data_IF_696985794201
#
_entry.id   IF_696985794201
#
_cell.length_a   1.000
_cell.length_b   1.000
_cell.length_c   1.000
_cell.angle_alpha   90.00
_cell.angle_beta   90.00
_cell.angle_gamma   90.00
#
_symmetry.space_group_name_H-M   'P 1'
#
loop_
_entity.id
_entity.type
_entity.pdbx_description
1 polymer ?
#
# COMPACT_ATOMS: atom_id res chain seq x y z
N UNK A 1 28.63 -3.00 10.78
CA UNK A 1 27.71 -3.21 9.77
C UNK A 1 28.26 -3.84 8.70
N UNK A 2 27.96 -4.63 7.70
CA UNK A 2 28.37 -5.26 6.90
C UNK A 2 28.18 -4.41 5.46
N UNK A 3 28.81 -3.43 4.38
CA UNK A 3 28.91 -3.21 3.50
C UNK A 3 28.36 -3.91 2.13
N UNK A 4 26.93 -3.78 1.43
CA UNK A 4 27.41 -4.58 0.27
C UNK A 4 26.83 -3.61 -0.62
N UNK A 5 27.41 -3.53 -1.40
CA UNK A 5 27.52 -2.98 -3.02
C UNK A 5 28.58 -3.74 -4.18
N UNK A 6 28.35 -3.34 -5.47
CA UNK A 6 28.97 -3.47 -6.51
C UNK A 6 29.02 -2.59 -7.61
N UNK A 7 30.12 -2.95 -8.36
CA UNK A 7 30.92 -2.13 -9.42
C UNK A 7 30.61 -2.84 -10.41
N UNK A 8 30.43 -2.07 -11.73
CA UNK A 8 30.33 -2.59 -12.64
C UNK A 8 31.69 -1.63 -13.75
N UNK A 9 32.91 -2.58 -14.34
CA UNK A 9 34.46 -2.08 -14.64
C UNK A 9 34.45 -2.54 -15.85
N UNK A 10 34.61 -1.21 -17.40
CA UNK A 10 34.80 -1.73 -18.43
C UNK A 10 35.91 -2.85 -18.62
N UNK A 11 36.09 -3.77 -19.29
CA UNK A 11 36.52 -5.09 -19.63
C UNK A 11 37.72 -4.37 -21.01
N UNK A 12 39.00 -4.87 -20.38
CA UNK A 12 39.64 -4.83 -21.54
C UNK A 12 39.41 -5.47 -23.42
N UNK A 13 39.73 -4.94 -24.09
CA UNK A 13 39.03 -5.20 -25.25
C UNK A 13 39.98 -6.53 -25.82
N UNK A 14 40.96 -6.50 -25.76
CA UNK A 14 41.57 -8.11 -25.58
C UNK A 14 41.50 -9.51 -24.83
N UNK A 15 40.36 -8.63 -23.74
CA UNK A 15 39.65 -9.80 -23.42
C UNK A 15 38.28 -10.44 -23.53
N UNK A 16 37.95 -9.38 -24.55
CA UNK A 16 36.58 -9.31 -25.58
C UNK A 16 35.58 -8.66 -24.91
N UNK A 17 36.57 -7.62 -24.27
CA UNK A 17 35.61 -6.28 -24.14
C UNK A 17 34.19 -6.00 -23.06
N UNK A 18 33.81 -4.97 -23.46
CA UNK A 18 32.19 -5.30 -22.39
C UNK A 18 32.59 -4.85 -20.84
N UNK A 19 32.00 -5.58 -20.02
CA UNK A 19 32.09 -5.49 -18.75
C UNK A 19 32.18 -6.18 -17.55
N UNK A 20 32.64 -6.40 -16.87
CA UNK A 20 32.17 -7.34 -15.56
C UNK A 20 32.13 -6.37 -14.16
N UNK A 21 31.05 -7.58 -13.70
CA UNK A 21 30.16 -6.59 -12.13
C UNK A 21 31.24 -7.48 -11.29
N UNK A 22 31.48 -7.13 -10.40
CA UNK A 22 31.89 -6.92 -8.87
C UNK A 22 31.19 -6.84 -7.89
N UNK A 23 30.74 -7.91 -6.90
CA UNK A 23 29.90 -7.85 -6.14
C UNK A 23 30.52 -7.82 -4.86
N UNK A 24 30.49 -6.57 -3.78
CA UNK A 24 31.63 -5.99 -3.14
C UNK A 24 30.94 -6.39 -1.27
N UNK A 25 31.38 -7.34 -0.64
CA UNK A 25 30.96 -7.41 1.00
C UNK A 25 31.97 -6.87 1.72
N UNK A 26 31.91 -5.80 2.47
CA UNK A 26 32.83 -5.20 3.14
C UNK A 26 34.17 -4.73 1.99
N UNK A 27 34.26 -4.31 1.18
CA UNK A 27 34.82 -3.85 0.25
C UNK A 27 36.17 -5.38 -0.31
N UNK A 28 35.38 -6.41 0.07
CA UNK A 28 36.20 -7.69 -0.53
C UNK A 28 34.98 -8.44 -1.60
N UNK A 29 35.72 -8.90 -2.61
CA UNK A 29 34.85 -9.13 -3.74
C UNK A 29 34.51 -10.70 -3.59
N UNK A 30 33.02 -10.88 -3.39
CA UNK A 30 32.24 -11.91 -3.21
C UNK A 30 31.41 -12.96 -4.40
N UNK A 31 31.52 -12.41 -5.20
CA UNK A 31 30.78 -12.44 -6.58
C UNK A 31 31.14 -11.70 -7.65
N UNK A 32 30.55 -12.36 -8.52
CA UNK A 32 30.64 -11.40 -9.86
C UNK A 32 29.78 -12.33 -11.26
N UNK A 33 30.56 -11.40 -12.78
CA UNK A 33 30.10 -11.79 -14.01
C UNK A 33 30.71 -11.04 -14.80
N UNK A 34 30.79 -11.29 -15.65
CA UNK A 34 31.41 -11.31 -17.18
C UNK A 34 30.43 -11.01 -18.10
N UNK A 35 30.03 -9.41 -19.05
CA UNK A 35 29.37 -9.37 -20.12
C UNK A 35 30.02 -9.27 -21.41
N UNK A 36 30.19 -10.30 -22.14
CA UNK A 36 31.07 -10.09 -23.49
C UNK A 36 30.22 -9.69 -24.27
N UNK A 37 30.54 -8.31 -24.88
CA UNK A 37 30.15 -8.05 -26.36
C UNK A 37 29.54 -9.14 -27.19
N UNK A 38 30.58 -9.60 -27.17
CA UNK A 38 30.21 -10.91 -28.69
C UNK A 38 28.85 -11.82 -27.77
N UNK A 39 28.31 -11.93 -26.96
CA UNK A 39 26.93 -12.54 -26.39
C UNK A 39 26.18 -11.94 -27.03
N UNK A 40 26.10 -10.58 -27.19
CA UNK A 40 24.96 -9.50 -27.34
C UNK A 40 24.99 -9.14 -28.59
N UNK A 41 25.48 -10.03 -29.75
CA UNK A 41 25.47 -9.75 -31.16
C UNK A 41 24.42 -9.40 -32.07
N UNK A 42 24.50 -8.10 -31.76
CA UNK A 42 23.07 -7.01 -32.65
C UNK A 42 24.03 -6.62 -33.67
N UNK A 43 23.32 -6.08 -34.72
CA UNK A 43 23.60 -5.49 -35.61
C UNK A 43 24.94 -4.12 -35.82
N UNK A 44 24.32 -3.67 -34.20
CA UNK A 44 24.85 -2.14 -33.56
C UNK A 44 25.42 -2.23 -32.74
N UNK A 45 27.36 -1.76 -32.68
CA UNK A 45 28.19 -1.93 -31.69
C UNK A 45 27.98 -1.13 -30.35
N UNK A 46 27.07 -0.05 -30.16
CA UNK A 46 27.26 0.70 -29.41
C UNK A 46 25.64 -0.25 -28.72
N UNK A 47 24.68 -0.24 -29.54
CA UNK A 47 23.80 -1.20 -28.45
C UNK A 47 24.12 -2.31 -27.80
N UNK A 48 25.43 -3.27 -28.19
CA UNK A 48 25.58 -4.11 -27.42
C UNK A 48 26.57 -3.97 -26.47
N UNK A 49 27.15 -2.50 -26.15
CA UNK A 49 27.35 -1.93 -25.20
C UNK A 49 26.67 -1.59 -24.00
N UNK A 50 25.32 -0.57 -24.40
CA UNK A 50 24.10 -1.52 -23.31
C UNK A 50 23.89 -2.25 -23.09
N UNK A 51 23.60 -3.47 -23.55
CA UNK A 51 23.02 -4.63 -23.23
C UNK A 51 23.22 -5.30 -22.18
N UNK A 52 24.78 -5.61 -22.66
CA UNK A 52 25.79 -5.94 -21.70
C UNK A 52 25.55 -4.88 -20.42
N UNK A 53 25.92 -3.80 -20.21
CA UNK A 53 25.73 -3.05 -19.05
C UNK A 53 24.61 -3.20 -18.37
N UNK A 54 23.34 -3.52 -19.39
CA UNK A 54 21.98 -3.63 -18.60
C UNK A 54 21.96 -4.73 -18.13
N UNK A 55 22.26 -6.00 -18.41
CA UNK A 55 21.91 -6.84 -17.66
C UNK A 55 23.09 -7.65 -16.34
N UNK A 56 24.73 -6.25 -16.69
CA UNK A 56 25.36 -6.70 -15.58
C UNK A 56 24.65 -5.74 -14.53
N UNK A 57 23.98 -4.91 -14.61
CA UNK A 57 23.04 -4.18 -13.76
C UNK A 57 21.90 -5.10 -13.20
N UNK A 58 21.00 -5.75 -14.15
CA UNK A 58 20.00 -6.60 -13.35
C UNK A 58 20.66 -7.41 -12.76
N UNK A 59 21.72 -8.44 -12.69
CA UNK A 59 22.23 -8.99 -11.72
C UNK A 59 22.55 -8.40 -10.70
N UNK A 60 23.24 -7.38 -10.39
CA UNK A 60 23.86 -6.94 -9.46
C UNK A 60 22.71 -6.37 -8.66
N UNK A 61 21.58 -5.64 -9.34
CA UNK A 61 20.17 -5.34 -8.20
C UNK A 61 19.69 -6.28 -8.16
N UNK A 62 19.79 -7.99 -8.60
CA UNK A 62 19.07 -8.72 -7.91
C UNK A 62 19.67 -9.73 -7.05
N UNK A 63 21.72 -9.32 -7.10
CA UNK A 63 22.33 -9.95 -5.81
C UNK A 63 21.50 -8.82 -4.42
N UNK A 64 21.63 -7.68 -4.72
CA UNK A 64 21.92 -6.62 -3.83
C UNK A 64 20.38 -6.96 -3.37
N UNK A 65 19.04 -7.49 -3.59
CA UNK A 65 17.55 -7.88 -3.87
C UNK A 65 17.70 -8.83 -2.23
N UNK A 66 18.83 -9.96 -3.00
CA UNK A 66 19.28 -10.94 -1.89
C UNK A 66 19.50 -10.67 -0.70
N UNK A 67 20.27 -9.73 -0.63
CA UNK A 67 21.13 -9.54 0.62
C UNK A 67 20.52 -9.25 2.01
N UNK A 68 20.73 -9.44 3.16
CA UNK A 68 20.27 -9.47 4.51
C UNK A 68 20.25 -7.99 4.39
N UNK A 69 18.78 -7.52 4.25
CA UNK A 69 18.73 -5.80 4.70
C UNK A 69 18.98 -5.52 6.43
N UNK A 70 19.89 -5.94 7.13
CA UNK A 70 20.10 -5.69 8.19
C UNK A 70 20.29 -3.85 8.79
N UNK A 71 20.35 -3.38 7.69
CA UNK A 71 20.02 -1.93 8.27
C UNK A 71 18.80 -1.27 8.67
N UNK A 72 17.86 -2.15 8.02
CA UNK A 72 16.34 -2.18 8.77
C UNK A 72 16.21 -2.68 10.05
N UNK A 73 17.37 -3.86 10.40
CA UNK A 73 16.76 -4.22 11.51
C UNK A 73 17.28 -3.32 12.89
N UNK A 74 18.25 -2.23 12.53
CA UNK A 74 18.76 -1.04 13.76
C UNK A 74 17.52 0.02 14.24
N UNK A 75 16.55 0.16 12.81
CA UNK A 75 15.48 1.15 13.08
C UNK A 75 13.84 0.61 12.74
N UNK A 76 13.92 -1.00 12.94
CA UNK A 76 13.09 -1.94 12.41
C UNK A 76 11.92 -1.55 13.03
N UNK A 77 11.44 -0.77 14.29
CA UNK A 77 10.05 -0.53 15.12
C UNK A 77 9.56 1.07 14.75
N UNK A 78 8.43 0.48 14.79
CA UNK A 78 7.43 1.59 14.82
C UNK A 78 6.41 1.33 16.07
N UNK A 79 6.01 2.48 17.04
CA UNK A 79 5.40 2.54 18.45
C UNK A 79 3.74 3.07 18.18
N UNK A 80 2.51 2.10 18.18
CA UNK A 80 1.39 2.64 18.01
C UNK A 80 0.92 3.71 19.44
N UNK A 81 0.28 4.39 19.19
CA UNK A 81 -0.31 5.07 20.44
C UNK A 81 -0.55 4.70 21.61
N UNK A 82 -1.20 3.30 21.72
CA UNK A 82 -1.21 2.61 22.56
C UNK A 82 0.03 1.67 23.24
N UNK A 83 1.13 2.00 22.38
CA UNK A 83 2.66 1.79 22.96
C UNK A 83 2.92 0.64 22.47
N UNK A 84 1.84 -0.02 21.43
CA UNK A 84 3.04 -1.78 20.64
C UNK A 84 3.96 -1.23 19.84
N UNK A 85 4.60 -1.84 20.02
CA UNK A 85 5.81 -2.21 18.94
C UNK A 85 5.41 -2.98 17.84
N UNK A 86 5.72 -2.59 16.17
CA UNK A 86 5.23 -3.06 15.42
C UNK A 86 6.17 -2.98 14.47
N UNK A 87 6.99 -4.05 13.46
CA UNK A 87 8.25 -4.07 12.35
C UNK A 87 6.83 -3.72 11.09
N UNK A 88 7.30 -2.83 10.02
CA UNK A 88 6.63 -2.81 8.85
C UNK A 88 6.91 -3.68 8.00
N UNK A 89 6.44 -4.71 7.36
CA UNK A 89 6.74 -5.22 6.23
C UNK A 89 6.78 -6.78 7.51
N UNK A 90 6.73 -6.72 8.86
CA UNK A 90 6.52 -7.92 9.24
C UNK A 90 5.26 -8.06 10.39
N UNK A 91 4.43 -7.17 10.26
CA UNK A 91 2.92 -6.81 11.20
C UNK A 91 2.40 -7.96 11.45
N UNK A 92 2.66 -8.44 12.97
CA UNK A 92 1.95 -9.98 13.78
C UNK A 92 1.06 -9.68 13.79
N UNK A 93 -0.45 -10.55 13.68
CA UNK A 93 -1.47 -10.58 14.06
C UNK A 93 -2.15 -9.99 15.40
N UNK A 94 -1.13 -10.66 16.61
CA UNK A 94 -0.99 -10.49 18.24
C UNK A 94 -0.75 -8.84 18.38
N UNK A 95 -0.29 -7.63 17.41
CA UNK A 95 0.20 -6.45 17.46
C UNK A 95 -0.73 -5.75 17.01
N UNK A 96 -2.31 -6.31 16.40
CA UNK A 96 -3.10 -5.32 15.59
C UNK A 96 -4.19 -5.19 16.90
N UNK A 97 -4.61 -3.44 16.76
CA UNK A 97 -5.40 -3.34 17.67
C UNK A 97 -6.65 -2.43 17.17
N UNK A 98 -7.77 -2.20 17.43
CA UNK A 98 -8.53 -2.00 16.69
C UNK A 98 -9.05 -0.14 17.23
N UNK A 99 -8.09 0.13 18.54
CA UNK A 99 -8.12 1.50 18.85
C UNK A 99 -6.87 2.09 18.16
N UNK A 100 -6.27 1.51 17.55
CA UNK A 100 -4.74 1.55 16.96
C UNK A 100 -4.99 2.54 15.83
N UNK A 101 -5.26 1.48 14.60
CA UNK A 101 -5.64 1.48 13.81
C UNK A 101 -7.40 2.86 13.98
N UNK A 102 -8.49 3.16 14.26
CA UNK A 102 -8.93 3.85 14.75
C UNK A 102 -8.54 5.53 14.61
N UNK A 103 -7.23 5.15 16.15
CA UNK A 103 -7.05 6.80 16.02
C UNK A 103 -5.54 6.66 14.87
N UNK A 104 -4.88 6.09 14.41
CA UNK A 104 -3.98 6.53 12.82
C UNK A 104 -4.94 6.42 11.76
N UNK A 105 -5.84 5.76 11.36
CA UNK A 105 -6.66 6.16 10.58
C UNK A 105 -7.26 7.66 10.47
N UNK A 106 -7.95 8.19 12.20
CA UNK A 106 -8.29 9.66 11.99
C UNK A 106 -7.40 10.65 11.67
N UNK A 107 -5.93 10.41 11.52
CA UNK A 107 -4.78 11.44 11.31
C UNK A 107 -4.22 11.20 10.01
N UNK A 108 -4.52 10.20 9.55
CA UNK A 108 -3.67 9.81 8.29
C UNK A 108 -4.47 11.04 6.94
N UNK A 109 -4.68 12.01 6.35
CA UNK A 109 -5.16 12.30 5.20
C UNK A 109 -5.43 11.93 4.08
N UNK A 110 -6.04 11.54 3.39
CA UNK A 110 -6.26 11.46 2.01
C UNK A 110 -5.90 12.75 1.39
N UNK A 111 -5.64 11.92 -0.10
CA UNK A 111 -5.51 12.96 -0.94
C UNK A 111 -3.53 12.90 -0.92
N UNK A 112 -3.09 12.60 -0.47
CA UNK A 112 -1.86 13.02 0.44
C UNK A 112 -1.73 14.59 1.18
N UNK A 113 -2.99 15.19 1.30
CA UNK A 113 -3.23 16.41 1.94
C UNK A 113 -3.99 17.04 1.04
N UNK A 114 -3.91 16.78 -0.04
CA UNK A 114 -4.63 17.93 -1.39
C UNK A 114 -6.03 18.11 -1.14
N UNK A 115 -6.78 17.88 0.12
CA UNK A 115 -8.33 18.26 0.17
C UNK A 115 -8.33 19.76 0.92
N UNK A 116 -9.31 20.59 0.70
CA UNK A 116 -9.56 21.78 1.14
C UNK A 116 -9.43 21.87 2.48
N UNK A 117 -9.59 20.58 3.25
CA UNK A 117 -9.54 20.66 4.57
C UNK A 117 -9.11 19.42 5.15
N UNK A 118 -8.87 18.78 6.31
CA UNK A 118 -8.51 17.38 6.16
C UNK A 118 -9.62 16.71 6.52
N UNK A 119 -9.24 15.55 5.88
CA UNK A 119 -9.92 14.78 5.57
C UNK A 119 -9.04 13.38 5.54
N UNK A 120 -9.78 12.56 6.79
CA UNK A 120 -8.98 11.67 6.98
C UNK A 120 -9.35 10.38 6.50
N UNK A 121 -8.70 8.96 6.40
CA UNK A 121 -9.11 7.64 6.04
C UNK A 121 -10.22 7.44 7.11
N UNK A 122 -10.33 7.42 8.20
CA UNK A 122 -11.55 7.22 9.06
C UNK A 122 -12.71 7.50 8.64
N UNK A 123 -12.75 8.71 7.80
CA UNK A 123 -14.24 9.22 7.81
C UNK A 123 -14.33 8.72 6.02
N UNK A 124 -13.39 8.14 5.39
CA UNK A 124 -13.76 7.62 3.91
C UNK A 124 -14.08 6.21 4.50
N UNK A 125 -13.48 5.65 5.84
CA UNK A 125 -14.31 4.51 5.90
C UNK A 125 -15.54 3.99 6.46
N UNK A 126 -15.98 5.34 7.13
CA UNK A 126 -17.34 5.57 7.66
C UNK A 126 -18.73 5.97 6.01
N UNK A 127 -17.41 6.83 5.28
CA UNK A 127 -18.15 6.83 3.84
C UNK A 127 -19.21 5.88 3.33
N UNK A 128 -17.63 4.98 3.02
CA UNK A 128 -17.80 3.34 2.23
C UNK A 128 -19.02 2.58 3.06
N UNK A 129 -19.04 3.24 4.48
CA UNK A 129 -19.89 2.22 4.59
C UNK A 129 -21.51 2.57 5.07
N UNK A 130 -21.38 3.90 4.59
CA UNK A 130 -22.92 4.27 4.50
C UNK A 130 -23.23 4.17 3.15
N UNK A 131 -22.82 4.09 2.20
CA UNK A 131 -22.40 3.83 0.84
C UNK A 131 -23.33 2.07 0.36
N UNK A 132 -22.69 1.57 1.13
CA UNK A 132 -22.99 0.17 1.40
C UNK A 132 -24.57 0.03 2.27
N UNK A 133 -24.53 0.37 3.21
CA UNK A 133 -25.90 0.32 3.96
C UNK A 133 -27.07 0.95 3.21
N UNK A 134 -26.67 2.04 2.24
CA UNK A 134 -27.33 2.60 1.19
C UNK A 134 -27.69 1.45 0.05
N UNK A 135 -26.94 0.63 -0.14
CA UNK A 135 -27.07 -0.43 -0.79
C UNK A 135 -27.77 -1.48 -0.56
N UNK A 136 -28.35 -1.95 1.11
CA UNK A 136 -28.98 -3.02 1.81
C UNK A 136 -28.17 -3.61 1.88
N UNK A 137 -26.44 -3.35 1.91
CA UNK A 137 -25.30 -4.55 2.25
C UNK A 137 -25.59 -4.89 3.51
N UNK A 138 -25.53 -6.81 3.74
CA UNK A 138 -25.23 -7.10 4.85
C UNK A 138 -24.10 -6.68 5.95
N UNK A 139 -24.66 -6.97 7.08
CA UNK A 139 -23.44 -6.48 8.27
C UNK A 139 -21.56 -6.93 7.69
N UNK A 140 -21.44 -8.19 7.50
CA UNK A 140 -20.24 -8.66 6.87
C UNK A 140 -19.70 -7.79 5.91
N UNK A 141 -20.48 -6.92 4.99
CA UNK A 141 -20.04 -6.69 3.76
C UNK A 141 -19.48 -5.11 4.46
N UNK A 142 -20.53 -4.65 5.16
CA UNK A 142 -20.23 -3.05 6.11
C UNK A 142 -18.68 -3.54 6.63
N UNK A 143 -18.47 -4.55 7.70
CA UNK A 143 -17.83 -4.58 8.53
C UNK A 143 -16.62 -4.53 7.55
N UNK A 144 -16.35 -5.62 6.91
CA UNK A 144 -15.37 -5.37 5.58
C UNK A 144 -15.01 -3.91 4.80
N UNK A 145 -16.68 -3.56 4.70
CA UNK A 145 -16.04 -2.10 4.14
C UNK A 145 -15.42 -0.81 5.14
N UNK A 146 -15.90 -1.02 6.24
CA UNK A 146 -15.31 -0.44 7.50
C UNK A 146 -13.75 -0.88 7.49
N UNK A 147 -13.37 -2.08 6.68
CA UNK A 147 -11.87 -2.40 7.86
C UNK A 147 -11.19 -2.27 6.65
N UNK A 148 -11.83 -2.14 5.28
CA UNK A 148 -11.02 -2.05 3.90
C UNK A 148 -9.49 -1.64 3.68
N UNK A 149 -9.29 -0.19 4.33
CA UNK A 149 -8.30 0.32 4.02
C UNK A 149 -7.44 0.66 5.61
N UNK A 150 -7.95 -0.48 6.79
CA UNK A 150 -7.46 -0.78 7.95
C UNK A 150 -5.99 -1.07 8.07
N UNK A 151 -5.44 -1.34 7.02
CA UNK A 151 -4.04 -1.92 7.17
C UNK A 151 -3.26 -0.51 7.13
N UNK A 152 -3.98 0.86 6.16
CA UNK A 152 -2.82 2.05 6.28
C UNK A 152 -2.27 2.85 7.61
N UNK A 153 -2.95 2.20 8.82
CA UNK A 153 -2.89 2.33 10.36
C UNK A 153 -1.31 1.66 10.62
N UNK A 154 -0.36 0.87 9.75
CA UNK A 154 0.66 0.36 9.88
C UNK A 154 1.40 0.40 8.60
N UNK A 155 1.07 0.99 7.34
CA UNK A 155 1.52 1.47 6.57
C UNK A 155 1.91 2.78 5.86
N UNK A 156 0.43 3.44 6.05
CA UNK A 156 -0.36 5.10 5.94
C UNK A 156 -0.75 4.42 4.28
N UNK A 157 -1.20 6.04 4.27
CA UNK A 157 -1.98 6.20 3.16
C UNK A 157 -1.22 6.35 1.95
N UNK A 158 -1.00 6.64 0.49
CA UNK A 158 -0.20 6.76 -0.49
C UNK A 158 -0.93 6.45 -1.75
N UNK A 159 -1.30 7.61 -2.17
CA UNK A 159 -2.06 7.83 -3.39
C UNK A 159 -1.80 7.41 -4.68
N UNK A 160 -2.79 6.62 -4.67
CA UNK A 160 -2.62 5.67 -6.24
C UNK A 160 -1.50 5.60 -7.22
N UNK A 161 -1.04 6.93 -8.03
CA UNK A 161 -0.36 7.45 -8.69
C UNK A 161 1.05 7.15 -8.13
N UNK A 162 1.56 7.46 -6.70
CA UNK A 162 2.62 7.19 -6.10
C UNK A 162 2.74 5.42 -6.01
N UNK A 163 1.74 4.55 -5.81
CA UNK A 163 1.75 3.40 -5.48
C UNK A 163 2.44 2.44 -6.54
N UNK A 164 1.69 3.30 -8.33
CA UNK A 164 2.50 2.83 -9.35
C UNK A 164 3.70 2.85 -9.63
N UNK A 165 4.38 3.86 -8.93
CA UNK A 165 5.38 4.61 -9.27
C UNK A 165 6.84 3.47 -7.69
N UNK A 166 6.23 3.34 -6.81
CA UNK A 166 6.55 2.62 -6.09
C UNK A 166 6.79 1.17 -6.11
N UNK A 167 5.93 0.43 -7.17
CA UNK A 167 5.72 -0.80 -8.08
C UNK A 167 5.68 -2.20 -6.40
N UNK A 168 6.54 -3.24 -6.67
CA UNK A 168 6.17 -4.34 -5.89
C UNK A 168 6.46 -3.84 -4.56
N UNK A 169 7.48 -3.22 -4.34
CA UNK A 169 7.82 -3.57 -3.08
C UNK A 169 7.14 -2.72 -2.34
N UNK A 170 6.32 -1.69 -2.35
CA UNK A 170 4.76 -1.11 -1.93
C UNK A 170 3.76 -2.06 -1.97
N UNK A 171 3.51 -2.74 -2.96
CA UNK A 171 2.20 -3.64 -3.26
C UNK A 171 2.69 -5.02 -2.21
N UNK A 172 3.96 -5.62 -1.93
CA UNK A 172 3.96 -6.55 -0.74
C UNK A 172 4.47 -6.40 0.63
N UNK A 173 4.77 -4.68 0.99
CA UNK A 173 4.60 -4.05 2.29
C UNK A 173 3.05 -4.53 2.67
N UNK A 174 2.42 -3.46 1.40
CA UNK A 174 0.64 -3.22 1.77
C UNK A 174 0.06 -4.52 1.69
N UNK A 175 0.21 -5.65 1.35
CA UNK A 175 -0.51 -6.99 1.30
C UNK A 175 0.26 -7.66 2.63
N UNK A 176 1.30 -7.92 3.24
CA UNK A 176 1.86 -7.95 4.30
C UNK A 176 0.85 -7.79 5.91
N UNK A 177 0.66 -5.69 5.69
CA UNK A 177 -0.17 -5.46 6.85
C UNK A 177 -1.65 -5.77 6.66
N UNK A 178 -2.39 -6.03 5.42
CA UNK A 178 -3.50 -6.30 5.04
C UNK A 178 -3.64 -7.65 5.48
N UNK A 179 -3.03 -8.74 5.19
CA UNK A 179 -3.44 -9.89 5.68
C UNK A 179 -2.79 -9.84 7.02
N UNK A 180 -2.08 -9.17 8.03
CA UNK A 180 -2.44 -9.50 9.11
C UNK A 180 -3.45 -9.16 10.18
N UNK A 181 -3.93 -7.47 9.18
CA UNK A 181 -5.38 -6.88 9.84
C UNK A 181 -6.52 -7.66 9.86
N UNK A 182 -6.61 -8.64 8.57
CA UNK A 182 -7.81 -9.51 8.23
C UNK A 182 -8.00 -10.48 8.76
N UNK A 183 -6.39 -11.28 9.29
CA UNK A 183 -6.30 -12.36 9.73
C UNK A 183 -7.10 -11.94 11.66
N UNK A 184 -6.35 -11.23 12.25
CA UNK A 184 -6.96 -10.43 13.68
C UNK A 184 -7.90 -10.30 13.86
N UNK A 185 -9.14 -9.91 12.43
CA UNK A 185 -10.38 -9.80 12.78
C UNK A 185 -11.39 -10.82 12.18
N UNK A 186 -10.56 -11.72 11.69
CA UNK A 186 -11.05 -13.10 11.18
C UNK A 186 -11.90 -13.01 9.67
N UNK A 187 -11.52 -11.82 9.26
CA UNK A 187 -12.07 -11.30 7.94
C UNK A 187 -11.94 -12.20 6.59
N UNK A 188 -11.01 -12.60 6.49
CA UNK A 188 -10.10 -12.88 5.28
C UNK A 188 -11.41 -14.07 4.24
N UNK A 189 -11.96 -14.06 4.92
CA UNK A 189 -12.78 -15.32 4.31
C UNK A 189 -14.02 -14.38 3.62
N UNK A 190 -14.62 -13.69 4.44
CA UNK A 190 -15.91 -12.44 3.95
C UNK A 190 -15.49 -11.20 3.14
N UNK A 191 -14.15 -10.92 3.34
CA UNK A 191 -13.63 -9.50 2.27
C UNK A 191 -13.21 -10.41 1.01
N UNK A 192 -12.75 -11.39 0.91
CA UNK A 192 -13.16 -12.01 -0.39
C UNK A 192 -14.82 -12.62 -0.63
N UNK A 193 -15.45 -12.74 0.00
CA UNK A 193 -16.83 -12.86 -0.70
C UNK A 193 -17.26 -11.32 -0.98
N UNK A 194 -16.82 -10.16 -0.26
CA UNK A 194 -17.71 -8.98 -0.64
C UNK A 194 -16.52 -8.18 -1.21
N UNK A 195 -15.66 -8.89 -1.49
CA UNK A 195 -14.71 -7.55 -2.46
C UNK A 195 -14.54 -6.61 -3.55
N UNK A 196 -15.57 -7.24 -4.71
CA UNK A 196 -16.53 -6.82 -5.25
C UNK A 196 -17.43 -5.59 -4.84
N UNK A 197 -17.96 -5.91 -4.06
CA UNK A 197 -19.03 -5.11 -3.17
C UNK A 197 -18.32 -3.74 -2.47
N UNK A 198 -17.65 -4.17 -1.85
CA UNK A 198 -16.71 -3.12 -1.26
C UNK A 198 -15.52 -2.11 -1.84
N UNK A 199 -14.92 -2.78 -3.25
CA UNK A 199 -14.32 -1.83 -4.11
C UNK A 199 -15.24 -0.93 -4.80
N UNK A 200 -16.60 -1.88 -5.22
CA UNK A 200 -17.40 -0.33 -5.76
C UNK A 200 -17.90 0.36 -4.85
N UNK A 201 -17.93 0.38 -3.79
CA UNK A 201 -18.45 1.06 -2.54
C UNK A 201 -17.31 1.89 -2.10
N UNK A 202 -16.11 1.64 -2.23
CA UNK A 202 -15.04 2.43 -2.25
C UNK A 202 -14.46 3.71 -3.79
N UNK A 203 -14.59 3.12 -4.58
CA UNK A 203 -15.00 4.15 -5.64
C UNK A 203 -16.18 5.12 -5.96
N UNK A 204 -17.13 4.85 -5.32
CA UNK A 204 -18.49 6.04 -5.49
C UNK A 204 -18.04 6.93 -3.91
N UNK A 205 -17.47 6.12 -2.97
CA UNK A 205 -16.36 7.02 -2.04
C UNK A 205 -15.65 8.18 -2.80
N UNK A 206 -14.50 7.61 -3.32
CA UNK A 206 -13.48 8.44 -4.10
C UNK A 206 -14.72 9.57 -5.01
N UNK A 207 -15.37 8.95 -5.74
CA UNK A 207 -16.24 9.84 -6.66
C UNK A 207 -16.87 10.99 -5.43
N UNK A 208 -17.15 10.70 -4.69
CA UNK A 208 -17.61 11.41 -4.05
C UNK A 208 -16.82 12.69 -3.11
N UNK A 209 -15.67 12.22 -2.69
CA UNK A 209 -15.11 13.12 -2.51
C UNK A 209 -14.09 13.43 -3.36
N UNK A 210 -13.86 13.57 -4.19
CA UNK A 210 -13.43 14.62 -5.64
C UNK A 210 -14.69 15.55 -5.72
N UNK A 211 -15.47 14.97 -5.64
CA UNK A 211 -16.49 16.42 -6.16
C UNK A 211 -17.14 17.05 -4.50
N UNK A 212 -16.65 17.36 -3.30
CA UNK A 212 -16.99 17.49 -2.53
C UNK A 212 -15.72 18.14 -1.79
N UNK A 213 -14.67 17.75 -2.13
CA UNK A 213 -12.93 17.95 -1.13
C UNK A 213 -12.00 18.19 -2.05
N UNK A 214 -12.28 18.54 -3.71
CA UNK A 214 -11.61 18.93 -4.41
C UNK A 214 -11.97 19.89 -5.43
N UNK A 215 -11.32 20.77 -5.91
CA UNK A 215 -11.66 21.80 -6.97
C UNK A 215 -11.15 21.12 -8.25
N UNK A 216 -12.16 20.45 -8.94
CA UNK A 216 -12.47 19.72 -10.22
C UNK A 216 -13.22 19.79 -11.28
N UNK A 217 -12.51 20.76 -12.46
CA UNK A 217 -13.56 20.77 -13.65
C UNK A 217 -13.17 20.09 -15.02
N UNK A 218 -14.20 19.23 -15.42
CA UNK A 218 -13.84 18.19 -16.50
C UNK A 218 -13.04 18.94 -17.56
N UNK A 219 -13.34 20.43 -17.84
CA UNK A 219 -12.85 21.57 -19.01
C UNK A 219 -11.65 22.18 -18.70
N UNK A 220 -10.91 21.77 -17.72
CA UNK A 220 -9.06 22.16 -17.06
C UNK A 220 -8.65 20.95 -16.40
N UNK A 221 -9.12 20.12 -16.10
CA UNK A 221 -8.54 19.02 -15.18
C UNK A 221 -8.80 17.40 -16.05
N UNK A 222 -7.51 16.68 -16.05
CA UNK A 222 -7.58 15.38 -16.04
C UNK A 222 -8.80 14.54 -15.97
N UNK A 223 -9.41 13.68 -16.34
CA UNK A 223 -10.21 12.80 -15.98
C UNK A 223 -9.59 11.76 -14.89
N UNK A 224 -10.14 11.00 -14.22
CA UNK A 224 -9.67 10.14 -13.24
C UNK A 224 -10.52 8.58 -14.26
N UNK A 225 -9.61 7.88 -14.59
CA UNK A 225 -10.09 6.38 -15.70
C UNK A 225 -10.58 6.05 -14.23
N UNK A 226 -10.10 5.70 -13.39
CA UNK A 226 -11.25 4.79 -12.32
C UNK A 226 -12.41 4.99 -12.26
N UNK A 227 -12.79 5.96 -12.10
CA UNK A 227 -14.16 6.70 -11.81
C UNK A 227 -14.97 6.83 -12.89
N UNK A 228 -14.66 6.17 -14.22
CA UNK A 228 -15.56 6.28 -15.71
C UNK A 228 -16.93 5.12 -15.09
N UNK A 229 -18.06 5.83 -15.17
CA UNK A 229 -19.07 5.28 -15.07
C UNK A 229 -19.61 5.42 -13.74
N UNK A 230 -19.08 5.68 -12.62
CA UNK A 230 -19.18 5.61 -11.33
C UNK A 230 -19.99 7.19 -11.01
N UNK A 231 -20.92 7.44 -10.43
CA UNK A 231 -21.65 8.27 -9.67
C UNK A 231 -21.10 8.52 -8.30
N UNK A 232 -21.11 9.67 -7.54
CA UNK A 232 -20.60 10.42 -6.45
C UNK A 232 -22.08 9.80 -5.60
N UNK A 233 -22.29 9.32 -4.20
CA UNK A 233 -22.85 9.31 -3.77
C UNK A 233 -23.91 10.55 -3.23
N UNK A 234 -25.03 10.37 -3.45
CA UNK A 234 -26.20 11.59 -3.47
C UNK A 234 -25.87 12.94 -2.57
N UNK A 235 -25.62 11.95 -1.15
CA UNK A 235 -25.37 13.08 0.20
C UNK A 235 -23.92 13.26 0.34
N UNK A 236 -23.54 14.58 0.54
CA UNK A 236 -22.15 15.11 0.84
C UNK A 236 -21.48 14.43 1.58
N UNK A 237 -20.24 14.52 1.58
CA UNK A 237 -18.74 14.34 2.71
C UNK A 237 -19.30 15.05 3.86
N UNK A 238 -19.25 14.35 5.11
CA UNK A 238 -19.20 15.31 6.51
C UNK A 238 -18.09 15.81 6.57
N UNK A 239 -17.80 17.05 6.07
CA UNK A 239 -16.47 18.20 6.29
C UNK A 239 -16.91 19.07 7.14
N UNK A 240 -16.11 19.67 7.88
CA UNK A 240 -15.86 20.65 8.42
C UNK A 240 -16.51 20.02 10.46
N UNK A 241 -17.17 19.23 10.25
CA UNK A 241 -17.49 18.43 11.34
C UNK A 241 -16.56 17.34 12.14
N UNK A 242 -15.78 17.65 13.87
CA UNK A 242 -15.57 16.80 14.51
C UNK A 242 -14.05 16.87 14.14
N UNK A 243 -13.29 16.80 15.24
CA UNK A 243 -11.51 16.60 14.85
C UNK A 243 -11.39 15.24 14.31
N UNK A 244 -9.89 14.83 14.42
CA UNK A 244 -9.75 13.42 14.83
C UNK A 244 -9.78 12.67 15.54
N UNK A 245 -10.32 12.98 17.05
CA UNK A 245 -10.70 12.14 17.87
C UNK A 245 -12.07 11.57 17.77
N UNK A 246 -13.40 12.58 17.60
CA UNK A 246 -14.36 12.20 17.10
C UNK A 246 -14.31 11.56 15.98
N UNK A 247 -13.25 11.78 15.03
CA UNK A 247 -13.30 10.45 13.62
C UNK A 247 -12.87 8.91 14.00
N UNK A 248 -12.44 9.09 15.21
CA UNK A 248 -11.67 7.84 15.79
C UNK A 248 -12.70 6.82 16.79
N UNK A 249 -13.37 8.09 17.79
CA UNK A 249 -14.27 7.52 18.26
C UNK A 249 -15.73 6.58 17.61
N UNK A 250 -16.00 7.61 16.41
CA UNK A 250 -17.11 7.56 15.38
C UNK A 250 -16.43 5.89 14.70
N UNK A 251 -15.67 5.89 14.34
CA UNK A 251 -14.97 4.18 13.52
C UNK A 251 -14.89 3.50 14.97
N UNK A 252 -14.79 3.76 15.88
CA UNK A 252 -14.87 2.60 17.27
C UNK A 252 -16.42 2.36 17.50
N UNK A 253 -16.77 2.90 17.25
CA UNK A 253 -18.50 3.09 17.84
C UNK A 253 -19.34 2.09 16.58
N UNK A 254 -18.75 2.22 15.50
CA UNK A 254 -19.22 1.84 14.33
C UNK A 254 -18.91 0.23 14.26
N UNK A 255 -17.39 0.04 14.72
CA UNK A 255 -16.86 -0.91 14.22
C UNK A 255 -17.72 -1.78 15.34
N UNK A 256 -17.76 -1.50 16.58
CA UNK A 256 -18.61 -2.30 17.73
C UNK A 256 -19.75 -2.57 17.52
N UNK A 257 -20.59 -2.18 16.82
CA UNK A 257 -22.08 -1.93 16.42
C UNK A 257 -22.56 -3.51 15.33
N UNK A 258 -21.01 -2.75 14.05
CA UNK A 258 -21.27 -3.91 13.10
C UNK A 258 -20.62 -5.12 13.60
N UNK A 259 -19.32 -5.26 14.60
CA UNK A 259 -19.35 -6.82 15.00
C UNK A 259 -20.31 -7.35 16.03
N UNK A 260 -20.84 -7.07 16.53
CA UNK A 260 -22.50 -7.23 17.00
C UNK A 260 -23.56 -8.00 16.29
N UNK A 261 -23.76 -7.09 14.95
CA UNK A 261 -24.19 -7.13 13.73
C UNK A 261 -23.85 -8.96 13.28
N UNK A 262 -23.01 -8.73 12.96
CA UNK A 262 -22.38 -9.96 12.70
C UNK A 262 -22.64 -10.96 13.42
N UNK A 263 -22.08 -11.40 14.51
CA UNK A 263 -22.25 -12.69 15.42
C UNK A 263 -23.92 -12.64 15.77
N UNK A 264 -24.43 -11.56 15.60
CA UNK A 264 -25.70 -12.22 15.80
C UNK A 264 -26.48 -12.88 14.92
N UNK A 265 -26.28 -12.30 13.62
CA UNK A 265 -26.64 -13.05 12.59
C UNK A 265 -26.01 -14.63 12.59
N UNK A 266 -24.79 -14.93 12.73
CA UNK A 266 -24.27 -16.16 12.73
C UNK A 266 -25.26 -17.16 13.65
N UNK A 267 -25.31 -16.12 15.11
CA UNK A 267 -26.03 -17.25 15.85
C UNK A 267 -27.62 -17.73 14.94
N UNK A 268 -28.41 -16.78 14.25
CA UNK A 268 -29.35 -17.11 13.65
C UNK A 268 -29.10 -18.11 12.44
N UNK A 269 -27.91 -18.41 12.28
CA UNK A 269 -28.14 -19.12 11.02
C UNK A 269 -27.56 -21.13 11.22
N UNK A 270 -26.90 -20.77 12.57
CA UNK A 270 -26.70 -22.22 13.36
C UNK A 270 -27.96 -23.24 13.89
#
# INVERSE_FOLDING_TARGET
MTRYHYEIVPRPADLGGGWRLRLLEDEREVGGGVFPLAEYAIENADEAVLFAYEDALADASTWLDSRPKEAAAAMAHMLTCSGIDYAPGALRVQNVRIEDIAHALSLICRFGGHSAEHYSVAQHSLLVVRILEAMEAPPEALLCGLLHDAHEAYVGDVPTPIKAMLGTSWNDLEHQAESAVLDAFGLRNSMNDWHDLVKHADRVALATERRDLLIFDMKTNLPWPILRGVEPFPQRTAVGWGDCRHWAEAFLERFARLQEACEARTCIST
#
